data_IF_731830272609
#
_entry.id   IF_731830272609
#
_cell.length_a   1.000
_cell.length_b   1.000
_cell.length_c   1.000
_cell.angle_alpha   90.00
_cell.angle_beta   90.00
_cell.angle_gamma   90.00
#
_symmetry.space_group_name_H-M   'P 1'
#
loop_
_entity.id
_entity.type
_entity.pdbx_description
1 polymer ?
#
# COMPACT_ATOMS: atom_id res chain seq x y z
N UNK A 1 -9.97 -16.58 -8.33
CA UNK A 1 -9.44 -15.89 -6.89
C UNK A 1 -8.16 -16.10 -6.54
N UNK A 2 -8.21 -17.23 -5.75
CA UNK A 2 -6.36 -17.57 -5.44
C UNK A 2 -5.73 -17.38 -6.02
N UNK A 3 -5.82 -17.80 -7.94
CA UNK A 3 -4.22 -16.76 -8.43
C UNK A 3 -3.96 -15.29 -8.43
N UNK A 4 -4.95 -14.79 -8.14
CA UNK A 4 -4.76 -13.13 -8.00
C UNK A 4 -4.25 -13.13 -6.56
N UNK A 5 -4.51 -13.67 -5.64
CA UNK A 5 -4.11 -13.46 -4.09
C UNK A 5 -2.38 -13.76 -4.23
N UNK A 6 -1.99 -14.98 -5.06
CA UNK A 6 -0.67 -15.54 -5.32
C UNK A 6 0.14 -14.30 -5.63
N UNK A 7 -0.15 -13.86 -6.67
CA UNK A 7 0.66 -12.78 -7.41
C UNK A 7 0.57 -11.69 -6.51
N UNK A 8 -0.22 -11.25 -5.42
CA UNK A 8 -0.14 -10.21 -3.76
C UNK A 8 0.83 -10.43 -2.94
N UNK A 9 1.09 -11.88 -2.97
CA UNK A 9 2.60 -12.16 -2.00
C UNK A 9 3.59 -11.35 -2.01
N UNK A 10 4.19 -10.48 -2.61
CA UNK A 10 5.02 -9.83 -2.52
C UNK A 10 4.67 -8.28 -2.38
N UNK A 11 3.43 -7.92 -2.49
CA UNK A 11 2.71 -6.41 -1.93
C UNK A 11 2.94 -6.37 -0.24
N UNK A 12 2.67 -7.50 0.45
CA UNK A 12 2.58 -7.42 1.94
C UNK A 12 4.11 -7.28 2.24
N UNK A 13 5.24 -7.92 1.46
CA UNK A 13 6.61 -7.23 1.91
C UNK A 13 6.40 -5.76 1.56
N UNK A 14 6.33 -5.22 0.62
CA UNK A 14 6.43 -3.77 -0.02
C UNK A 14 5.58 -3.13 1.20
N UNK A 15 4.78 -3.21 1.22
CA UNK A 15 3.81 -2.77 2.43
C UNK A 15 4.68 -2.69 3.93
N UNK A 16 5.39 -3.60 4.62
CA UNK A 16 5.79 -3.76 5.24
C UNK A 16 6.86 -2.48 5.05
N UNK A 17 7.78 -2.41 4.65
CA UNK A 17 8.93 -1.17 3.89
C UNK A 17 7.77 -0.04 3.61
N UNK A 18 6.94 0.19 2.78
CA UNK A 18 6.28 1.57 2.49
C UNK A 18 5.77 2.41 3.79
N UNK A 19 5.12 1.65 4.65
CA UNK A 19 4.73 2.21 5.84
C UNK A 19 5.92 3.03 6.54
N UNK A 20 6.63 2.39 6.90
CA UNK A 20 7.83 2.82 8.07
C UNK A 20 8.68 4.18 7.00
N UNK A 21 8.61 4.08 5.70
CA UNK A 21 9.04 5.09 4.76
C UNK A 21 7.98 6.22 4.47
N UNK A 22 7.25 6.00 4.34
CA UNK A 22 6.12 7.06 4.48
C UNK A 22 5.61 7.57 5.65
N UNK A 23 5.83 7.40 6.85
CA UNK A 23 6.09 7.77 8.27
C UNK A 23 6.68 8.85 8.29
N UNK A 24 8.40 8.20 8.01
CA UNK A 24 9.53 9.08 7.99
C UNK A 24 9.59 10.14 7.65
N UNK A 25 8.88 10.41 6.53
CA UNK A 25 8.90 11.34 5.14
C UNK A 25 7.99 12.56 6.10
N UNK A 26 6.87 11.56 6.18
CA UNK A 26 5.52 12.68 6.83
C UNK A 26 5.66 13.41 8.20
N UNK A 27 6.53 12.80 8.66
CA UNK A 27 6.59 13.21 10.23
C UNK A 27 8.03 14.64 9.79
N UNK A 28 8.44 14.45 8.95
CA UNK A 28 9.31 15.65 8.59
C UNK A 28 8.30 16.40 7.73
N UNK A 29 7.12 16.56 6.89
CA UNK A 29 6.38 17.41 6.35
C UNK A 29 7.14 17.18 4.89
N UNK A 30 7.61 16.31 4.11
CA UNK A 30 7.94 15.49 2.99
C UNK A 30 7.05 15.29 2.59
N UNK A 31 6.25 15.71 2.24
CA UNK A 31 4.83 14.98 1.08
C UNK A 31 4.94 15.09 -0.20
N UNK A 32 5.07 15.89 -0.72
CA UNK A 32 5.47 16.76 -2.54
C UNK A 32 6.77 15.51 -2.79
N UNK A 33 7.37 14.93 -2.87
CA UNK A 33 7.98 13.71 -3.20
C UNK A 33 7.43 12.64 -3.52
N UNK A 34 6.27 12.38 -1.98
CA UNK A 34 6.03 10.96 -1.87
C UNK A 34 4.38 11.17 -2.75
N UNK A 35 4.03 12.39 -3.08
CA UNK A 35 2.95 12.38 -4.12
C UNK A 35 3.40 12.32 -5.91
N UNK A 36 4.64 13.15 -6.37
CA UNK A 36 4.96 12.96 -7.68
C UNK A 36 5.64 11.39 -7.80
N UNK A 37 6.48 10.46 -6.92
CA UNK A 37 6.41 9.22 -6.92
C UNK A 37 5.40 8.40 -7.29
N UNK A 38 4.55 8.80 -6.07
CA UNK A 38 3.27 7.96 -5.83
C UNK A 38 2.16 8.13 -7.42
N UNK A 39 1.89 9.51 -7.87
CA UNK A 39 1.70 10.06 -9.27
C UNK A 39 2.07 9.20 -10.25
N UNK A 40 3.53 9.30 -10.42
CA UNK A 40 4.18 8.57 -11.89
C UNK A 40 3.69 7.32 -11.42
N UNK A 41 4.17 6.37 -10.44
CA UNK A 41 3.64 5.28 -10.30
C UNK A 41 2.51 4.33 -10.75
N UNK A 42 1.25 5.61 -10.12
CA UNK A 42 -0.11 5.03 -10.74
C UNK A 42 0.09 5.59 -12.33
N UNK A 43 0.35 6.26 -13.56
CA UNK A 43 0.29 5.84 -14.46
C UNK A 43 1.49 4.74 -14.75
N UNK A 44 2.35 4.41 -14.52
CA UNK A 44 3.10 3.15 -15.29
C UNK A 44 2.44 2.30 -14.74
N UNK A 45 1.40 1.89 -13.34
CA UNK A 45 0.37 0.73 -13.31
C UNK A 45 -0.47 0.59 -13.85
N UNK A 46 -1.13 1.85 -14.45
CA UNK A 46 -2.20 1.68 -15.40
C UNK A 46 -1.50 1.14 -17.19
N UNK A 47 -0.55 1.50 -17.37
CA UNK A 47 0.09 1.08 -19.05
C UNK A 47 0.64 -0.34 -18.45
N UNK A 48 1.48 -0.83 -17.22
CA UNK A 48 1.49 -2.50 -16.56
C UNK A 48 0.54 -3.34 -16.52
N UNK A 49 -0.67 -2.49 -15.94
CA UNK A 49 -1.77 -3.22 -16.06
C UNK A 49 -2.09 -3.79 -17.32
N UNK A 50 -2.26 -2.68 -18.32
CA UNK A 50 -3.01 -2.78 -19.49
C UNK A 50 -2.31 -4.06 -20.75
N UNK A 51 -0.89 -3.72 -20.74
CA UNK A 51 -0.26 -4.47 -21.54
C UNK A 51 0.05 -6.32 -20.88
N UNK A 52 -0.03 -5.95 -19.20
CA UNK A 52 -0.01 -7.69 -18.71
C UNK A 52 -1.66 -8.34 -18.86
N UNK A 53 -2.70 -7.59 -19.00
CA UNK A 53 -3.98 -7.80 -19.10
C UNK A 53 -4.26 -8.08 -20.59
N UNK A 54 -4.00 -7.35 -21.34
CA UNK A 54 -4.63 -7.38 -23.06
C UNK A 54 -3.68 -7.46 -23.83
N UNK A 55 -2.38 -7.36 -23.97
CA UNK A 55 -1.08 -8.09 -24.96
C UNK A 55 -0.91 -9.16 -24.18
N UNK A 56 -0.44 -9.50 -23.15
CA UNK A 56 0.42 -10.66 -22.54
C UNK A 56 -0.70 -11.49 -22.26
N UNK A 57 -1.97 -11.27 -21.60
CA UNK A 57 -2.72 -12.28 -21.19
C UNK A 57 -2.38 -13.01 -20.25
N UNK A 58 -1.97 -12.62 -19.41
CA UNK A 58 -1.33 -13.25 -17.91
C UNK A 58 -2.69 -13.70 -17.15
N UNK A 59 -3.57 -12.63 -17.06
CA UNK A 59 -5.14 -13.09 -16.23
C UNK A 59 -5.08 -12.31 -15.20
N UNK A 60 -5.74 -13.13 -13.72
CA UNK A 60 -5.58 -12.75 -13.00
C UNK A 60 -4.22 -12.51 -11.75
N UNK A 61 -3.51 -13.78 -12.06
CA UNK A 61 -2.44 -13.74 -11.56
C UNK A 61 -1.27 -12.62 -12.23
N UNK A 62 -1.30 -12.32 -13.56
CA UNK A 62 -0.91 -11.15 -14.06
C UNK A 62 -1.30 -9.54 -13.51
N UNK A 63 -2.53 -9.41 -13.32
CA UNK A 63 -3.16 -8.33 -12.64
C UNK A 63 -2.86 -8.22 -10.95
N UNK A 64 -2.57 -8.86 -10.33
CA UNK A 64 -2.07 -9.30 -8.84
C UNK A 64 -0.60 -8.73 -8.85
N UNK A 65 0.17 -9.52 -9.81
CA UNK A 65 2.11 -9.39 -9.36
C UNK A 65 2.31 -8.16 -10.08
N UNK A 66 1.52 -7.33 -11.04
CA UNK A 66 1.55 -6.25 -11.67
C UNK A 66 1.64 -5.00 -10.31
N UNK A 67 0.86 -4.95 -9.61
CA UNK A 67 0.22 -4.33 -8.69
C UNK A 67 1.13 -4.45 -7.32
N UNK A 68 1.51 -5.50 -6.84
CA UNK A 68 2.72 -6.06 -6.15
C UNK A 68 4.15 -5.81 -6.52
N UNK A 69 4.58 -5.30 -8.42
CA UNK A 69 5.40 -4.59 -8.47
C UNK A 69 5.59 -2.89 -8.49
N UNK A 70 4.16 -2.61 -8.89
CA UNK A 70 4.02 -1.25 -8.54
C UNK A 70 4.17 -0.66 -7.26
N UNK A 71 3.51 -1.11 -5.92
CA UNK A 71 4.62 -1.20 -4.55
C UNK A 71 5.69 -1.44 -4.21
N UNK A 72 6.29 -2.21 -4.85
CA UNK A 72 8.18 -2.13 -5.01
C UNK A 72 8.59 -1.23 -5.73
N UNK A 73 8.39 -0.53 -6.97
CA UNK A 73 8.48 1.19 -7.46
C UNK A 73 8.01 1.74 -6.38
N UNK A 74 7.55 1.79 -5.68
CA UNK A 74 7.02 3.23 -5.00
C UNK A 74 7.92 2.74 -3.82
N UNK A 75 8.25 2.12 -3.48
CA UNK A 75 9.23 1.08 -2.21
C UNK A 75 10.90 1.94 -2.66
N UNK A 76 10.68 1.77 -4.14
CA UNK A 76 12.27 1.61 -4.42
C UNK A 76 12.91 3.02 -4.32
N UNK A 77 11.75 3.75 -5.12
CA UNK A 77 11.56 5.36 -5.47
C UNK A 77 12.37 6.33 -4.32
N UNK A 78 10.60 6.12 -3.28
CA UNK A 78 10.94 6.76 -1.67
C UNK A 78 12.42 6.10 -1.40
N UNK A 79 12.75 4.97 -1.44
CA UNK A 79 14.26 4.83 -0.17
C UNK A 79 15.33 5.11 -1.05
N UNK A 80 15.07 5.22 -2.50
CA UNK A 80 16.11 6.66 -2.92
C UNK A 80 16.42 7.50 -2.68
N UNK A 81 15.18 8.37 -2.49
CA UNK A 81 15.20 9.60 -1.89
C UNK A 81 15.18 9.51 -0.91
N UNK A 82 15.14 8.97 0.42
CA UNK A 82 15.63 8.92 1.40
C UNK A 82 17.10 9.07 1.73
N UNK A 83 17.73 7.92 0.96
CA UNK A 83 18.91 8.36 1.09
C UNK A 83 20.42 9.50 0.16
N UNK A 84 19.53 9.65 -0.88
CA UNK A 84 20.02 10.74 -1.48
C UNK A 84 19.31 12.21 -1.75
N UNK A 85 18.34 12.26 -0.89
CA UNK A 85 17.76 14.10 -0.24
C UNK A 85 19.05 14.30 0.54
N UNK A 86 18.98 15.66 0.24
CA UNK A 86 19.92 16.80 1.43
C UNK A 86 19.08 16.84 2.31
N UNK A 87 17.51 17.19 1.89
CA UNK A 87 16.66 16.92 3.09
C UNK A 87 16.84 15.84 4.48
N UNK A 88 17.26 14.71 4.04
CA UNK A 88 16.83 12.99 4.62
C UNK A 88 19.18 13.17 5.25
N UNK A 89 19.52 14.08 5.17
CA UNK A 89 20.80 13.95 5.35
C UNK A 89 21.64 13.98 6.70
N UNK A 90 20.46 14.66 7.55
CA UNK A 90 20.45 14.65 8.75
C UNK A 90 19.92 13.65 9.85
N UNK A 91 18.36 13.38 9.43
CA UNK A 91 17.70 11.98 9.83
C UNK A 91 18.13 11.36 9.62
N UNK A 92 18.49 10.90 8.38
CA UNK A 92 18.88 9.11 7.81
C UNK A 92 20.15 9.16 7.91
N UNK A 93 20.62 8.20 8.97
CA UNK A 93 22.13 7.86 9.68
C UNK A 93 22.17 6.01 9.28
N UNK A 94 21.29 5.60 8.45
CA UNK A 94 21.90 4.06 8.06
C UNK A 94 21.08 3.23 8.82
N UNK A 95 21.43 1.76 8.69
CA UNK A 95 20.60 1.00 9.73
C UNK A 95 21.77 0.81 10.68
N UNK A 96 20.71 1.09 11.94
CA UNK A 96 21.78 0.70 13.27
C UNK A 96 20.79 -0.39 14.33
N UNK A 97 21.59 -1.02 14.49
CA UNK A 97 20.78 -2.13 15.56
C UNK A 97 20.23 -1.63 16.86
N UNK A 98 20.52 -0.38 17.25
CA UNK A 98 19.54 0.21 18.43
C UNK A 98 18.46 0.50 17.61
N UNK A 99 17.87 0.84 16.56
CA UNK A 99 16.37 0.94 16.31
C UNK A 99 15.59 -0.13 17.12
N UNK A 100 16.07 -0.91 17.35
CA UNK A 100 15.51 -2.71 17.95
C UNK A 100 15.33 -2.38 19.53
N UNK A 101 15.86 -1.38 19.86
CA UNK A 101 15.62 -1.56 21.63
C UNK A 101 14.64 -1.09 22.07
N UNK A 102 13.78 -0.16 21.01
CA UNK A 102 12.23 0.64 22.15
C UNK A 102 10.95 -0.42 21.19
N UNK A 103 11.07 -1.20 20.46
CA UNK A 103 10.04 -1.71 19.73
C UNK A 103 8.89 -1.78 20.49
N UNK A 104 9.02 -1.89 21.74
CA UNK A 104 7.62 -2.54 22.54
C UNK A 104 6.71 -1.24 22.53
N UNK A 105 7.40 0.14 22.41
CA UNK A 105 6.36 1.06 22.71
C UNK A 105 5.35 1.24 21.08
N UNK A 106 6.40 1.10 20.27
CA UNK A 106 6.04 1.25 18.82
C UNK A 106 5.30 -0.02 18.66
N UNK A 107 5.11 -1.23 18.71
CA UNK A 107 4.33 -2.04 19.30
C UNK A 107 2.64 -1.99 19.88
N UNK A 108 2.91 -1.04 20.55
CA UNK A 108 1.76 -1.11 21.47
C UNK A 108 0.74 -0.21 20.47
N UNK A 109 1.78 1.27 20.07
CA UNK A 109 1.03 2.24 19.39
C UNK A 109 0.38 1.25 18.30
N UNK A 110 1.16 0.67 17.31
CA UNK A 110 1.00 0.12 16.06
C UNK A 110 0.06 -1.23 15.97
N UNK A 111 -0.50 -1.65 17.63
CA UNK A 111 -1.30 -2.62 17.41
C UNK A 111 -2.66 -1.87 17.98
N UNK A 112 -2.93 -0.83 18.45
CA UNK A 112 -4.19 0.05 18.67
C UNK A 112 -4.41 0.76 17.12
N UNK A 113 -3.30 1.53 16.36
CA UNK A 113 -3.60 1.76 15.24
C UNK A 113 -4.11 0.53 14.06
N UNK A 114 -3.19 -0.84 14.21
CA UNK A 114 -4.14 -1.99 13.77
C UNK A 114 -5.51 -2.66 14.38
N UNK A 115 -5.74 -2.10 15.12
CA UNK A 115 -7.01 -2.82 15.50
C UNK A 115 -8.24 -1.66 15.07
N UNK A 116 -7.97 0.24 15.19
CA UNK A 116 -9.02 0.56 14.50
C UNK A 116 -9.15 0.10 13.04
N UNK A 117 -8.12 -0.01 11.86
CA UNK A 117 -7.93 -0.01 10.54
C UNK A 117 -8.82 -1.50 10.18
N UNK A 118 -8.67 -2.35 11.46
CA UNK A 118 -9.20 -3.75 11.17
C UNK A 118 -10.99 -3.56 11.33
N UNK A 119 -11.14 -2.61 12.13
CA UNK A 119 -12.59 -2.63 12.64
C UNK A 119 -13.17 -1.61 11.56
N UNK A 120 -12.71 -0.85 11.13
CA UNK A 120 -13.19 0.44 10.10
C UNK A 120 -13.00 -0.62 8.84
N UNK A 121 -12.36 -1.36 7.89
CA UNK A 121 -12.36 -2.44 6.96
C UNK A 121 -13.35 -3.71 7.03
N UNK A 122 -13.60 -4.02 8.76
CA UNK A 122 -14.37 -5.22 8.70
C UNK A 122 -15.83 -4.52 8.69
N UNK A 123 -16.08 -3.25 9.00
CA UNK A 123 -17.47 -2.63 9.50
C UNK A 123 -18.09 -2.17 7.58
N UNK A 124 -16.87 -1.93 6.90
CA UNK A 124 -17.57 -1.65 5.54
C UNK A 124 -17.83 -2.62 4.79
N UNK A 125 -16.66 -3.86 5.24
CA UNK A 125 -17.48 -5.61 4.54
C UNK A 125 -18.25 -6.24 5.14
N UNK A 126 -18.58 -5.70 6.31
CA UNK A 126 -19.83 -6.27 6.48
C UNK A 126 -21.19 -5.30 6.35
N UNK A 127 -20.97 -4.20 5.93
CA UNK A 127 -21.63 -3.33 5.30
C UNK A 127 -22.30 -3.48 4.55
N UNK A 128 -20.95 -4.11 3.05
CA UNK A 128 -21.01 -4.43 1.62
C UNK A 128 -21.46 -5.25 1.59
N UNK A 129 -21.20 -6.87 2.41
CA UNK A 129 -22.27 -7.72 2.58
C UNK A 129 -23.46 -8.11 2.53
N UNK A 130 -24.01 -7.05 3.77
CA UNK A 130 -25.47 -7.14 3.89
C UNK A 130 -26.57 -6.29 3.13
N UNK A 131 -25.56 -5.31 2.80
CA UNK A 131 -26.26 -4.77 1.25
C UNK A 131 -26.85 -5.58 0.31
N UNK A 132 -25.75 -6.43 -0.34
CA UNK A 132 -25.54 -7.71 -1.02
C UNK A 132 -26.95 -8.84 -0.54
N UNK A 133 -27.31 -8.65 0.43
CA UNK A 133 -28.26 -9.72 0.77
C UNK A 133 -29.68 -9.32 0.75
N UNK A 134 -29.42 -7.85 0.82
CA UNK A 134 -30.92 -7.11 0.29
C UNK A 134 -31.62 -6.94 -0.84
N UNK A 135 -33.02 -7.12 -0.48
CA UNK A 135 -33.92 -7.27 -2.05
C UNK A 135 -33.33 -6.06 -2.68
N UNK A 136 -32.90 -5.76 -4.35
CA UNK A 136 -32.43 -5.46 -5.12
C UNK A 136 -31.10 -4.96 -4.79
N UNK A 137 -30.05 -6.04 -4.63
CA UNK A 137 -28.46 -5.96 -4.09
C UNK A 137 -27.69 -4.81 -4.95
N UNK A 138 -28.39 -4.34 -6.33
CA UNK A 138 -27.21 -3.96 -7.19
C UNK A 138 -27.93 -2.30 -6.83
N UNK A 139 -29.24 -1.79 -6.59
CA UNK A 139 -29.38 -0.54 -6.43
C UNK A 139 -28.60 -0.65 -5.13
N UNK A 140 -28.58 -1.41 -3.89
CA UNK A 140 -28.11 -1.15 -2.70
C UNK A 140 -26.97 -0.91 -2.65
N UNK A 141 -25.81 -1.90 -3.17
CA UNK A 141 -24.35 -1.97 -3.09
C UNK A 141 -23.92 -0.52 -4.01
N UNK A 142 -25.20 0.01 -4.93
CA UNK A 142 -24.18 1.30 -5.73
C UNK A 142 -24.76 2.77 -4.85
N UNK A 143 -26.17 2.68 -3.73
CA UNK A 143 -26.04 3.51 -2.99
C UNK A 143 -25.16 3.85 -1.64
N UNK A 144 -24.10 2.49 -1.79
CA UNK A 144 -22.95 2.38 -0.44
C UNK A 144 -21.63 2.44 -1.53
N UNK A 145 -21.69 3.05 -2.96
CA UNK A 145 -20.52 3.67 -3.53
C UNK A 145 -20.52 5.19 -3.96
N UNK A 146 -21.08 5.79 -3.50
CA UNK A 146 -21.18 7.22 -3.41
C UNK A 146 -20.70 7.43 -2.34
#
# INVERSE_FOLDING_TARGET
AALFVYGLIPQIFAYAANFPIQKFLQAQSIVNPIAYITSAAFALHLLMTWLALFVFRWGLFGAGAVLSLSWWIIVIAQFVYVVRSDRCKMTWTGFRWSAFSSLWDFFKLSAASAVMLCLETWYFQITVLIAGLLPDPETQLNALAI
#
